data_IF_582352581281
#
_entry.id   IF_582352581281
#
_cell.length_a   1.000
_cell.length_b   1.000
_cell.length_c   1.000
_cell.angle_alpha   90.00
_cell.angle_beta   90.00
_cell.angle_gamma   90.00
#
_symmetry.space_group_name_H-M   'P 1'
#
loop_
_entity.id
_entity.type
_entity.pdbx_description
1 polymer ?
#
# COMPACT_ATOMS: atom_id res chain seq x y z
N UNK A 1 3.03 2.22 -10.19
CA UNK A 1 3.05 2.28 -8.95
C UNK A 1 3.66 3.48 -8.16
N UNK A 2 2.53 3.43 -7.17
CA UNK A 2 3.10 4.41 -6.50
C UNK A 2 2.82 4.40 -4.66
N UNK A 3 3.95 4.76 -3.97
CA UNK A 3 4.34 4.00 -2.99
C UNK A 3 4.66 5.25 -2.18
N UNK A 4 3.96 5.50 -1.43
CA UNK A 4 4.43 6.80 0.06
C UNK A 4 4.33 6.36 1.55
N UNK A 5 5.48 6.65 2.22
CA UNK A 5 5.46 6.79 3.37
C UNK A 5 4.65 5.27 3.81
N UNK A 6 5.47 4.27 3.18
CA UNK A 6 5.26 3.20 3.60
C UNK A 6 6.23 1.89 3.46
N UNK A 7 6.27 0.91 4.38
CA UNK A 7 7.57 -0.27 4.57
C UNK A 7 7.24 -1.98 3.61
N UNK A 8 7.89 -1.86 2.66
CA UNK A 8 7.79 -2.87 1.68
C UNK A 8 8.67 -3.61 1.83
N UNK A 9 8.44 -4.95 2.54
CA UNK A 9 9.16 -5.99 3.29
C UNK A 9 9.75 -6.61 1.81
N UNK A 10 10.30 -7.73 1.89
CA UNK A 10 11.32 -8.47 0.87
C UNK A 10 10.72 -8.94 -0.08
N UNK A 11 10.67 -9.02 -1.21
CA UNK A 11 10.22 -9.79 -2.33
C UNK A 11 8.36 -9.32 -2.64
N UNK A 12 8.60 -8.22 -1.82
CA UNK A 12 6.97 -7.79 -2.56
C UNK A 12 7.29 -7.04 -3.88
N UNK A 13 6.20 -7.42 -4.21
CA UNK A 13 5.44 -6.88 -5.61
C UNK A 13 4.19 -5.73 -5.57
N UNK A 14 4.90 -4.65 -6.16
CA UNK A 14 3.70 -3.72 -6.32
C UNK A 14 4.18 -3.13 -7.92
N UNK A 15 2.69 -4.15 -8.24
CA UNK A 15 2.10 -3.85 -9.71
C UNK A 15 1.50 -2.71 -10.12
N UNK A 16 1.22 -2.61 -11.56
CA UNK A 16 1.10 -1.80 -12.20
C UNK A 16 0.35 -0.62 -11.78
N UNK A 17 -0.11 0.84 -12.31
CA UNK A 17 -0.91 1.69 -11.85
C UNK A 17 -1.13 1.51 -9.68
N UNK A 18 -0.77 0.49 -8.66
CA UNK A 18 -0.98 0.16 -7.86
C UNK A 18 -0.70 1.49 -7.19
N UNK A 19 -1.40 1.94 -5.47
CA UNK A 19 -1.34 3.05 -4.96
C UNK A 19 -1.13 2.10 -3.52
N UNK A 20 0.09 2.32 -2.85
CA UNK A 20 0.35 2.15 -1.63
C UNK A 20 0.59 3.03 -0.36
N UNK A 21 0.17 3.24 0.28
CA UNK A 21 -0.13 4.59 1.31
C UNK A 21 -0.55 6.04 1.05
N UNK A 22 -0.57 6.98 1.75
CA UNK A 22 -0.54 8.36 0.90
C UNK A 22 0.25 9.41 1.79
N UNK A 23 0.39 10.35 1.24
CA UNK A 23 1.19 11.73 1.60
C UNK A 23 0.42 11.85 3.24
N UNK A 24 1.38 12.22 4.29
CA UNK A 24 -0.04 13.05 5.55
C UNK A 24 -0.39 14.39 5.31
N UNK A 25 0.36 14.86 4.20
CA UNK A 25 -0.18 16.12 3.35
C UNK A 25 -1.48 16.49 2.90
N UNK A 26 -1.93 15.38 2.50
CA UNK A 26 -2.87 14.67 1.79
C UNK A 26 -4.21 14.44 2.38
N UNK A 27 -4.12 13.99 2.97
CA UNK A 27 -5.01 12.92 4.13
C UNK A 27 -5.22 13.60 5.52
N UNK A 28 -4.36 14.39 5.90
CA UNK A 28 -4.40 14.55 7.34
C UNK A 28 -3.58 13.85 8.14
N UNK A 29 -2.88 14.82 8.96
CA UNK A 29 -2.13 13.19 9.92
C UNK A 29 -3.19 12.63 10.87
N UNK A 30 -4.23 12.87 11.05
CA UNK A 30 -5.08 12.46 11.79
C UNK A 30 -5.45 11.06 11.25
N UNK A 31 -5.63 11.29 9.95
CA UNK A 31 -5.88 9.77 9.27
C UNK A 31 -4.58 9.10 8.57
N UNK A 32 -3.36 9.28 9.04
CA UNK A 32 -2.23 8.75 8.38
C UNK A 32 -1.88 8.21 9.28
N UNK A 33 -1.07 6.74 8.65
CA UNK A 33 0.28 6.24 9.36
C UNK A 33 0.82 5.43 8.49
N UNK A 34 1.81 4.48 8.87
CA UNK A 34 2.59 3.95 8.09
C UNK A 34 1.51 2.68 7.51
N UNK A 35 2.02 2.57 6.11
CA UNK A 35 1.51 1.31 5.44
C UNK A 35 2.58 0.32 5.18
N UNK A 36 2.60 -1.01 5.82
CA UNK A 36 3.26 -1.90 5.96
C UNK A 36 2.93 -3.34 5.42
N UNK A 37 3.70 -3.65 4.10
CA UNK A 37 3.65 -4.71 3.42
C UNK A 37 4.58 -5.83 3.63
N UNK A 38 4.37 -6.75 3.55
CA UNK A 38 4.19 -7.98 4.54
C UNK A 38 5.84 -8.87 3.60
N UNK A 39 6.00 -9.89 3.40
CA UNK A 39 7.19 -10.64 2.86
C UNK A 39 6.38 -11.22 1.81
N UNK A 40 6.70 -11.42 0.66
CA UNK A 40 6.77 -12.38 -0.59
C UNK A 40 4.95 -11.99 -1.17
N UNK A 41 4.41 -10.82 -0.46
CA UNK A 41 3.13 -10.26 -1.32
C UNK A 41 3.12 -9.85 -2.51
N UNK A 42 2.12 -9.52 -3.21
CA UNK A 42 2.03 -8.72 -4.04
C UNK A 42 0.48 -7.69 -3.67
N UNK A 43 0.81 -6.59 -4.49
CA UNK A 43 -0.30 -5.62 -4.65
C UNK A 43 -0.56 -5.59 -6.58
N UNK A 44 -1.83 -6.22 -6.66
CA UNK A 44 -2.41 -6.29 -7.81
C UNK A 44 -2.68 -4.82 -8.02
N UNK A 45 -2.62 -5.08 -9.39
CA UNK A 45 -2.64 -3.67 -10.61
C UNK A 45 -3.92 -2.66 -10.28
N UNK A 46 -3.33 -1.11 -10.34
CA UNK A 46 -4.81 -0.81 -9.61
C UNK A 46 -5.06 -1.09 -8.47
N UNK A 47 -4.95 -1.62 -7.43
CA UNK A 47 -5.40 -1.81 -6.15
C UNK A 47 -4.60 -0.42 -5.52
N UNK A 48 -5.64 -0.20 -4.40
CA UNK A 48 -5.70 0.88 -3.51
C UNK A 48 -5.14 0.47 -2.47
N UNK A 49 -3.97 0.99 -1.49
CA UNK A 49 -3.67 0.50 0.05
C UNK A 49 -3.95 1.79 0.64
N UNK A 50 -4.84 2.14 1.39
CA UNK A 50 -4.97 3.12 2.47
C UNK A 50 -3.71 2.97 3.68
N UNK A 51 -3.57 4.91 3.95
CA UNK A 51 -2.44 4.58 4.58
C UNK A 51 -2.90 3.57 6.09
N UNK A 52 -2.21 3.67 7.19
CA UNK A 52 -2.56 3.12 8.57
C UNK A 52 -3.05 1.57 8.31
N UNK A 53 -2.39 0.68 7.33
CA UNK A 53 -2.49 -0.54 7.09
C UNK A 53 -1.33 -1.56 7.13
N UNK A 54 -1.73 -2.59 7.50
CA UNK A 54 -0.41 -3.48 7.67
C UNK A 54 -1.22 -5.31 6.81
N UNK A 55 -0.45 -5.45 5.13
CA UNK A 55 -0.77 -6.20 4.61
C UNK A 55 -0.12 -7.19 4.53
N UNK A 56 -0.91 -8.41 5.43
CA UNK A 56 -0.90 -9.83 5.73
C UNK A 56 -1.15 -10.83 4.26
N UNK A 57 -2.09 -10.46 3.32
CA UNK A 57 -2.40 -11.43 1.77
C UNK A 57 -2.00 -10.30 1.15
N UNK A 58 -2.08 -11.09 -0.26
CA UNK A 58 -2.38 -10.86 -1.61
C UNK A 58 -3.38 -9.81 -1.66
N UNK A 59 -3.01 -8.30 -2.05
CA UNK A 59 -4.40 -7.47 -2.77
C UNK A 59 -4.53 -7.76 -4.10
N UNK A 60 -5.85 -7.83 -4.53
CA UNK A 60 -6.70 -8.10 -5.65
C UNK A 60 -5.98 -7.00 -6.38
N UNK A 61 -6.27 -7.09 -7.92
CA UNK A 61 -6.24 -6.07 -8.51
C UNK A 61 -7.74 -5.53 -8.60
N UNK A 62 -7.05 -4.14 -8.75
CA UNK A 62 -8.02 -3.00 -8.30
C UNK A 62 -8.96 -3.40 -6.77
N UNK A 63 -8.47 -3.85 -6.29
CA UNK A 63 -8.89 -4.21 -4.66
C UNK A 63 -8.63 -2.81 -4.04
N UNK A 64 -9.74 -2.16 -2.73
CA UNK A 64 -9.27 -0.88 -2.53
C UNK A 64 -9.43 -1.38 -0.75
N UNK A 65 -8.44 -0.74 0.14
CA UNK A 65 -8.03 -1.62 1.38
C UNK A 65 -8.05 -0.46 2.42
#
# INVERSE_FOLDING_TARGET
ARVCYSIIAENAVIEENAVVGADPAVVGAENWGITVIGDNLAVGKNAVVNPDKMITENVKEGEKI
#
